data_IF_035047042726
#
_entry.id   IF_035047042726
#
_cell.length_a   1.000
_cell.length_b   1.000
_cell.length_c   1.000
_cell.angle_alpha   90.00
_cell.angle_beta   90.00
_cell.angle_gamma   90.00
#
_symmetry.space_group_name_H-M   'P 1'
#
loop_
_entity.id
_entity.type
_entity.pdbx_description
1 polymer ?
#
# COMPACT_ATOMS: atom_id res chain seq x y z
N UNK A 1 -2.31 4.52 -34.75
CA UNK A 1 -1.56 5.60 -33.97
C UNK A 1 -1.15 4.38 -33.19
N UNK A 2 0.48 4.12 -32.82
CA UNK A 2 0.91 3.34 -31.41
C UNK A 2 0.47 3.78 -30.54
N UNK A 3 -0.17 2.47 -29.59
CA UNK A 3 -0.93 3.65 -28.24
C UNK A 3 0.84 2.98 -27.70
N UNK A 4 1.18 4.30 -27.16
CA UNK A 4 2.47 4.44 -26.31
C UNK A 4 2.55 3.37 -24.96
N UNK A 5 2.71 2.37 -24.64
CA UNK A 5 2.52 0.90 -23.81
C UNK A 5 3.08 1.90 -22.42
N UNK A 6 2.55 2.04 -21.69
CA UNK A 6 2.39 2.42 -20.16
C UNK A 6 3.97 2.28 -19.50
N UNK A 7 4.91 2.84 -18.59
CA UNK A 7 6.32 2.46 -18.20
C UNK A 7 5.65 1.79 -16.69
N UNK A 8 6.76 0.55 -16.42
CA UNK A 8 6.31 -0.04 -15.17
C UNK A 8 6.77 0.89 -13.77
N UNK A 9 6.03 1.04 -12.90
CA UNK A 9 6.45 1.78 -11.62
C UNK A 9 7.41 1.31 -11.03
N UNK A 10 7.79 2.33 -10.50
CA UNK A 10 9.21 2.15 -9.81
C UNK A 10 8.94 2.16 -8.40
N UNK A 11 9.27 0.27 -7.62
CA UNK A 11 9.29 0.45 -6.21
C UNK A 11 10.37 0.62 -5.27
N UNK A 12 9.80 0.87 -3.91
CA UNK A 12 11.27 0.57 -2.75
C UNK A 12 11.14 -0.84 -2.94
N UNK A 13 12.24 -1.57 -1.80
CA UNK A 13 11.94 -2.70 -1.17
C UNK A 13 13.01 -3.12 -2.20
N UNK A 14 14.47 -2.79 -2.32
CA UNK A 14 14.89 -3.21 -3.27
C UNK A 14 16.13 -3.91 -2.49
N UNK A 15 16.22 -4.12 -0.77
CA UNK A 15 17.19 -4.42 -0.09
C UNK A 15 17.68 -5.63 -0.38
N UNK A 16 16.66 -6.63 -0.67
CA UNK A 16 17.73 -8.13 -0.81
C UNK A 16 18.28 -8.34 -2.00
N UNK A 17 18.18 -7.55 -3.39
CA UNK A 17 18.68 -7.57 -4.66
C UNK A 17 19.97 -6.99 -4.47
N UNK A 18 19.87 -6.00 -3.63
CA UNK A 18 21.16 -4.50 -3.04
C UNK A 18 22.33 -5.72 -2.41
N UNK A 19 21.77 -6.36 -1.24
CA UNK A 19 22.46 -7.66 -0.43
C UNK A 19 22.79 -8.54 -1.41
N UNK A 20 22.61 -9.07 -2.21
CA UNK A 20 23.18 -10.29 -3.03
C UNK A 20 23.86 -9.08 -3.77
N UNK A 21 24.01 -8.04 -4.30
CA UNK A 21 24.55 -7.78 -5.38
C UNK A 21 26.00 -7.31 -4.66
N UNK A 22 26.16 -6.94 -3.26
CA UNK A 22 27.06 -6.15 -2.60
C UNK A 22 27.65 -7.22 -1.39
N UNK A 23 26.88 -7.85 -1.17
CA UNK A 23 27.32 -9.50 -0.27
C UNK A 23 27.24 -8.70 1.18
N UNK A 24 26.69 -7.32 1.72
CA UNK A 24 26.92 -6.79 2.93
C UNK A 24 24.85 -6.30 3.23
N UNK A 25 25.24 -6.49 4.63
CA UNK A 25 24.11 -6.30 5.17
C UNK A 25 23.30 -4.59 5.24
N UNK A 26 22.38 -4.37 3.84
CA UNK A 26 21.94 -3.36 3.84
C UNK A 26 20.24 -3.14 4.67
N UNK A 27 20.82 -1.85 5.39
CA UNK A 27 19.40 -1.50 6.29
C UNK A 27 18.57 -0.27 5.25
N UNK A 28 17.52 -1.16 5.12
CA UNK A 28 16.47 -1.05 3.67
C UNK A 28 15.17 -0.34 4.46
N UNK A 29 15.39 1.01 4.21
CA UNK A 29 14.43 2.10 4.74
C UNK A 29 13.34 2.70 3.51
N UNK A 30 13.53 2.38 2.08
CA UNK A 30 12.62 2.27 1.41
C UNK A 30 11.48 1.42 1.43
N UNK A 31 11.65 0.15 1.87
CA UNK A 31 10.51 -0.60 2.30
C UNK A 31 9.62 -0.71 3.46
N UNK A 32 8.17 0.38 3.16
CA UNK A 32 7.75 0.53 4.55
C UNK A 32 6.65 -0.60 5.18
N UNK A 33 7.15 -1.44 5.67
CA UNK A 33 6.87 -2.67 6.65
C UNK A 33 6.80 -2.34 8.37
N UNK A 34 6.25 -2.64 8.83
CA UNK A 34 6.04 -2.26 10.00
C UNK A 34 7.32 -3.19 11.07
N UNK A 35 8.19 -2.20 11.75
CA UNK A 35 9.36 -2.52 12.19
C UNK A 35 8.98 -3.20 13.62
N UNK A 36 7.23 -3.48 14.20
CA UNK A 36 7.20 -3.64 15.12
C UNK A 36 6.00 -4.68 15.27
N UNK A 37 5.83 -5.56 14.10
CA UNK A 37 4.82 -6.61 14.09
C UNK A 37 4.40 -7.43 15.13
N UNK A 38 3.14 -7.84 15.47
CA UNK A 38 2.81 -9.38 16.10
C UNK A 38 3.55 -10.07 16.02
N UNK A 39 3.37 -11.09 16.91
CA UNK A 39 4.34 -12.08 16.76
C UNK A 39 3.23 -13.32 16.37
N UNK A 40 3.53 -13.62 14.77
CA UNK A 40 2.38 -14.93 14.51
C UNK A 40 3.06 -16.04 14.57
N UNK A 41 2.45 -17.25 15.25
CA UNK A 41 3.05 -18.15 15.52
C UNK A 41 2.24 -19.05 14.57
N UNK A 42 3.10 -19.12 13.05
CA UNK A 42 2.52 -19.91 11.93
C UNK A 42 4.25 -20.43 11.12
N UNK A 43 3.56 -21.91 11.41
CA UNK A 43 5.05 -22.73 10.79
C UNK A 43 4.22 -23.22 9.04
N UNK A 44 5.17 -23.12 7.65
CA UNK A 44 4.45 -23.65 6.84
C UNK A 44 4.14 -25.29 7.11
N UNK A 45 2.65 -25.44 6.74
CA UNK A 45 3.05 -26.89 6.49
C UNK A 45 2.88 -27.55 5.24
N UNK A 46 4.27 -28.14 4.68
CA UNK A 46 4.37 -28.57 3.29
C UNK A 46 3.34 -29.55 2.67
N UNK A 47 2.60 -30.29 3.43
CA UNK A 47 1.96 -30.80 2.71
C UNK A 47 0.49 -30.14 2.01
N UNK A 48 0.66 -28.56 2.23
CA UNK A 48 -0.30 -27.83 1.35
C UNK A 48 0.18 -27.71 0.22
N UNK A 49 1.20 -28.04 -0.21
CA UNK A 49 1.90 -27.83 -1.44
C UNK A 49 1.65 -29.08 -2.49
N UNK A 50 1.08 -30.13 -2.06
CA UNK A 50 0.73 -31.18 -2.71
C UNK A 50 -1.10 -31.17 -3.57
N UNK A 51 -1.46 -29.94 -2.73
CA UNK A 51 -3.41 -29.55 -3.07
C UNK A 51 -2.97 -28.06 -3.76
N UNK A 52 -3.96 -27.72 -4.95
CA UNK A 52 -4.73 -26.56 -4.73
C UNK A 52 -5.17 -26.19 -3.80
N UNK A 53 -4.85 -24.88 -3.72
CA UNK A 53 -6.04 -23.91 -2.50
C UNK A 53 -7.16 -23.91 -2.88
N UNK A 54 -8.39 -23.77 -1.73
CA UNK A 54 -9.81 -23.36 -2.35
C UNK A 54 -9.59 -22.33 -3.28
N UNK A 55 -10.38 -22.24 -4.14
CA UNK A 55 -10.01 -20.86 -5.34
C UNK A 55 -11.13 -19.85 -5.06
N UNK A 56 -12.46 -20.42 -3.80
CA UNK A 56 -13.07 -19.56 -3.41
C UNK A 56 -12.83 -19.00 -2.26
N UNK A 57 -11.24 -19.20 -1.71
CA UNK A 57 -11.31 -18.85 -0.36
C UNK A 57 -12.22 -18.93 0.85
N UNK A 58 -12.98 -19.46 0.93
CA UNK A 58 -14.18 -19.72 1.85
C UNK A 58 -13.75 -19.55 3.15
N UNK A 59 -13.16 -20.06 3.98
CA UNK A 59 -12.75 -19.95 5.06
C UNK A 59 -11.95 -18.59 5.41
N UNK A 60 -11.06 -18.34 4.63
CA UNK A 60 -10.75 -17.09 4.40
C UNK A 60 -11.42 -15.58 4.20
N UNK A 61 -12.71 -15.51 3.62
CA UNK A 61 -13.34 -15.16 3.76
C UNK A 61 -14.42 -14.46 4.55
N UNK A 62 -14.99 -15.68 5.19
CA UNK A 62 -15.40 -15.78 6.41
C UNK A 62 -14.84 -15.09 7.84
N UNK A 63 -13.47 -15.53 8.01
CA UNK A 63 -12.84 -14.89 8.91
C UNK A 63 -12.59 -13.67 8.48
N UNK A 64 -11.96 -12.63 7.16
CA UNK A 64 -12.25 -11.71 7.15
C UNK A 64 -13.32 -11.02 6.99
N UNK A 65 -14.96 -11.19 6.73
CA UNK A 65 -16.23 -11.28 7.22
C UNK A 65 -16.17 -10.82 8.27
N UNK A 66 -16.10 -11.30 9.54
CA UNK A 66 -16.64 -11.95 10.88
C UNK A 66 -15.89 -10.38 11.27
N UNK A 67 -14.38 -10.38 10.76
CA UNK A 67 -13.74 -9.10 11.34
C UNK A 67 -14.37 -7.40 11.31
N UNK A 68 -14.81 -7.38 9.51
CA UNK A 68 -15.39 -6.02 9.40
C UNK A 68 -16.30 -6.15 9.23
N UNK A 69 -17.60 -7.09 9.70
CA UNK A 69 -18.99 -7.40 9.32
C UNK A 69 -19.81 -7.03 8.02
N UNK A 70 -18.74 -7.82 7.09
CA UNK A 70 -18.82 -7.92 5.20
C UNK A 70 -19.72 -9.40 5.17
N UNK A 71 -20.43 -9.48 4.37
CA UNK A 71 -20.85 -10.49 3.46
C UNK A 71 -19.59 -11.19 2.44
N UNK A 72 -19.40 -12.44 2.48
CA UNK A 72 -18.11 -13.14 2.05
C UNK A 72 -18.41 -12.92 0.26
N UNK A 73 -19.98 -12.27 0.36
CA UNK A 73 -20.34 -12.14 -1.12
C UNK A 73 -19.66 -10.89 -1.21
N UNK A 74 -19.10 -10.00 -0.53
CA UNK A 74 -18.65 -8.45 -0.73
C UNK A 74 -17.19 -8.25 -0.24
N UNK A 75 -16.64 -9.19 -0.83
CA UNK A 75 -15.19 -9.96 -0.24
C UNK A 75 -14.41 -10.32 -1.53
N UNK A 76 -12.89 -9.95 -1.83
CA UNK A 76 -12.21 -10.14 -2.84
C UNK A 76 -10.79 -10.55 -2.03
N UNK A 77 -10.10 -11.70 -2.71
CA UNK A 77 -8.61 -12.30 -2.46
C UNK A 77 -8.12 -12.10 -3.49
N UNK A 78 -6.66 -11.46 -3.05
CA UNK A 78 -5.72 -12.16 -3.92
C UNK A 78 -4.37 -11.85 -3.91
N UNK A 79 -3.03 -12.03 -4.65
CA UNK A 79 -2.13 -12.18 -4.63
C UNK A 79 -1.05 -10.91 -4.34
N UNK A 80 -1.31 -10.14 -3.08
CA UNK A 80 -1.16 -8.98 -2.93
C UNK A 80 -1.82 -8.18 -3.55
N UNK A 81 -2.36 -7.08 -2.70
CA UNK A 81 -3.02 -5.88 -3.13
C UNK A 81 -2.85 -5.09 -4.69
N UNK A 82 -1.53 -5.65 -5.35
CA UNK A 82 -1.51 -5.00 -6.39
C UNK A 82 -2.45 -5.59 -7.61
N UNK A 83 -2.41 -7.45 -7.46
CA UNK A 83 -3.12 -8.27 -7.98
C UNK A 83 -4.87 -7.13 -8.41
N UNK A 84 -5.30 -7.28 -7.19
CA UNK A 84 -6.73 -6.61 -7.22
C UNK A 84 -6.63 -5.19 -7.92
N UNK A 85 -5.50 -4.57 -7.61
CA UNK A 85 -5.41 -2.98 -8.15
C UNK A 85 -5.84 -3.57 -10.04
N UNK A 86 -4.91 -4.38 -10.16
CA UNK A 86 -5.08 -4.42 -12.21
C UNK A 86 -6.59 -5.01 -12.55
N UNK A 87 -7.10 -6.34 -11.81
CA UNK A 87 -7.99 -7.04 -11.75
C UNK A 87 -9.23 -5.76 -11.57
N UNK A 88 -9.30 -4.89 -10.07
CA UNK A 88 -10.31 -3.97 -10.42
C UNK A 88 -10.21 -3.11 -12.06
N UNK A 89 -9.20 -2.69 -12.06
CA UNK A 89 -9.09 -1.73 -13.27
C UNK A 89 -9.53 -2.02 -14.62
N UNK A 90 -9.19 -3.92 -14.82
CA UNK A 90 -9.48 -4.69 -15.89
C UNK A 90 -10.96 -4.64 -15.78
N UNK A 91 -12.03 -4.90 -14.92
CA UNK A 91 -13.02 -4.90 -14.88
C UNK A 91 -14.34 -3.57 -14.99
N UNK A 92 -13.59 -3.04 -14.04
CA UNK A 92 -14.51 -1.72 -13.96
C UNK A 92 -13.95 -0.62 -15.77
N UNK A 93 -13.26 -0.72 -16.25
CA UNK A 93 -12.57 0.29 -17.27
C UNK A 93 -13.00 -0.96 -18.66
N UNK A 94 -12.58 -1.90 -18.66
CA UNK A 94 -12.28 -2.91 -19.76
C UNK A 94 -13.98 -3.15 -20.55
N UNK A 95 -14.86 -3.27 -19.32
CA UNK A 95 -16.61 -3.75 -19.11
C UNK A 95 -17.40 -2.38 -19.01
N UNK A 96 -16.94 -1.33 -19.26
CA UNK A 96 -17.83 -0.34 -19.37
C UNK A 96 -18.71 0.21 -18.07
N UNK A 97 -18.17 -0.34 -17.05
CA UNK A 97 -19.09 -0.21 -15.68
C UNK A 97 -19.05 0.89 -15.31
N UNK A 98 -17.84 2.07 -16.22
CA UNK A 98 -17.71 2.96 -15.30
C UNK A 98 -17.25 3.95 -16.91
N UNK A 99 -17.23 5.38 -16.52
CA UNK A 99 -16.90 6.06 -17.63
C UNK A 99 -14.81 5.72 -17.86
N UNK A 100 -14.54 5.64 -18.74
CA UNK A 100 -12.98 5.30 -19.17
C UNK A 100 -12.05 6.70 -18.92
N UNK A 101 -12.39 6.97 -17.35
CA UNK A 101 -11.67 8.17 -17.10
C UNK A 101 -11.09 7.81 -15.38
N UNK A 102 -10.10 8.17 -15.23
CA UNK A 102 -9.54 7.65 -13.74
C UNK A 102 -8.91 9.50 -13.52
N UNK A 103 -9.25 9.72 -11.80
CA UNK A 103 -8.61 10.92 -11.22
C UNK A 103 -7.73 10.36 -10.15
N UNK A 104 -6.53 10.78 -9.66
CA UNK A 104 -5.62 10.54 -9.28
C UNK A 104 -4.97 11.75 -8.29
N UNK A 105 -4.82 12.01 -6.81
CA UNK A 105 -4.73 13.07 -6.51
C UNK A 105 -2.95 12.83 -6.48
N UNK A 106 -2.18 13.47 -7.38
CA UNK A 106 -0.56 13.46 -7.44
C UNK A 106 -0.29 14.26 -5.88
N UNK A 107 1.36 13.90 -5.38
CA UNK A 107 1.82 12.37 -5.66
C UNK A 107 1.05 11.44 -5.16
N UNK A 108 1.09 10.36 -5.63
CA UNK A 108 0.37 9.53 -5.13
C UNK A 108 1.09 7.98 -5.37
N UNK A 109 0.58 6.65 -5.12
CA UNK A 109 0.81 5.63 -5.56
C UNK A 109 0.53 4.88 -7.26
N UNK A 110 1.72 4.67 -8.50
CA UNK A 110 1.63 4.94 -9.25
C UNK A 110 1.21 3.67 -9.86
N UNK A 111 1.10 2.45 -9.07
CA UNK A 111 0.35 1.41 -9.87
C UNK A 111 -1.25 1.35 -10.05
N UNK A 112 -1.60 3.05 -9.64
CA UNK A 112 -2.99 3.12 -9.69
C UNK A 112 -3.07 3.72 -11.18
N UNK A 113 -2.62 4.69 -11.78
CA UNK A 113 -1.99 4.86 -12.96
C UNK A 113 -1.76 3.76 -13.70
N UNK A 114 -0.76 3.21 -13.59
CA UNK A 114 -0.18 2.34 -14.54
C UNK A 114 -1.11 1.36 -14.74
N UNK A 115 -2.10 0.48 -14.09
CA UNK A 115 -2.97 -0.20 -14.11
C UNK A 115 -4.57 0.18 -14.98
N UNK A 116 -4.67 1.45 -14.83
CA UNK A 116 -5.69 1.93 -15.57
C UNK A 116 -5.71 2.43 -16.61
N UNK A 117 -3.97 2.63 -17.16
CA UNK A 117 -3.58 2.78 -18.27
C UNK A 117 -3.72 1.25 -19.11
N UNK A 118 -3.34 0.36 -18.39
CA UNK A 118 -3.29 -0.64 -18.85
C UNK A 118 -4.57 -1.49 -19.73
N UNK A 119 -5.29 -1.03 -18.99
CA UNK A 119 -7.05 -1.35 -18.91
C UNK A 119 -7.41 0.16 -19.98
N UNK A 120 -6.78 0.52 -20.70
CA UNK A 120 -7.05 1.82 -21.83
C UNK A 120 -8.18 3.08 -21.03
N UNK A 121 -8.19 3.07 -19.61
CA UNK A 121 -8.45 4.24 -19.34
C UNK A 121 -7.62 5.63 -19.51
N UNK A 122 -8.20 7.01 -19.20
CA UNK A 122 -7.37 8.03 -19.46
C UNK A 122 -7.54 8.59 -18.04
N UNK A 123 -6.51 9.41 -17.77
CA UNK A 123 -6.29 10.57 -16.66
C UNK A 123 -7.39 11.86 -16.87
N UNK A 124 -7.69 12.14 -16.20
CA UNK A 124 -8.58 13.07 -16.31
C UNK A 124 -8.23 14.72 -14.81
N UNK A 125 -8.11 15.64 -14.85
CA UNK A 125 -7.59 16.71 -14.32
C UNK A 125 -9.07 17.38 -13.23
N UNK A 126 -10.06 16.48 -13.99
CA UNK A 126 -11.65 17.09 -13.32
C UNK A 126 -12.03 15.98 -12.83
N UNK A 127 -12.17 15.78 -11.00
CA UNK A 127 -12.40 14.68 -10.56
C UNK A 127 -14.15 14.54 -11.02
N UNK A 128 -14.85 15.27 -11.33
CA UNK A 128 -16.27 15.24 -11.83
C UNK A 128 -16.31 13.95 -13.22
N UNK A 129 -15.28 14.34 -13.66
CA UNK A 129 -15.84 13.59 -14.75
C UNK A 129 -14.93 12.18 -15.00
N UNK A 130 -14.03 11.43 -13.49
CA UNK A 130 -13.31 10.43 -13.26
C UNK A 130 -14.65 9.68 -13.42
N UNK A 131 -14.73 8.01 -14.14
CA UNK A 131 -15.27 6.97 -13.38
C UNK A 131 -14.68 6.57 -12.77
N UNK A 132 -13.58 6.77 -11.96
CA UNK A 132 -12.66 6.32 -10.93
C UNK A 132 -11.71 7.11 -10.21
N UNK A 133 -11.87 7.34 -8.88
CA UNK A 133 -11.46 8.04 -7.96
C UNK A 133 -10.15 7.40 -7.40
N UNK A 134 -9.30 7.18 -7.53
CA UNK A 134 -8.36 6.65 -6.71
C UNK A 134 -8.00 7.66 -5.38
N UNK A 135 -8.05 7.17 -4.24
CA UNK A 135 -7.60 7.37 -3.10
C UNK A 135 -6.76 6.72 -2.07
N UNK A 136 -5.34 7.07 -2.04
CA UNK A 136 -4.63 6.36 -1.45
C UNK A 136 -4.83 6.73 0.51
N UNK A 137 -4.98 5.65 1.05
CA UNK A 137 -5.74 6.79 2.59
C UNK A 137 -4.91 5.73 3.79
N UNK A 138 -3.70 5.62 4.48
CA UNK A 138 -2.88 7.11 4.39
C UNK A 138 -2.28 7.12 2.93
N UNK A 139 -2.10 8.40 2.39
CA UNK A 139 -1.29 8.44 1.18
C UNK A 139 0.43 7.91 1.01
N UNK A 140 0.87 7.32 0.02
CA UNK A 140 1.95 6.57 -0.27
C UNK A 140 2.91 7.64 -1.49
N UNK A 141 3.57 8.91 -1.41
CA UNK A 141 4.33 8.76 -0.45
C UNK A 141 4.12 9.88 0.94
N UNK A 142 3.21 10.53 1.12
CA UNK A 142 3.21 12.21 1.96
C UNK A 142 2.55 11.13 3.19
N UNK A 143 2.29 10.02 3.58
CA UNK A 143 1.95 9.97 4.54
C UNK A 143 0.83 10.25 5.37
N UNK A 144 0.03 11.08 4.73
CA UNK A 144 -1.42 12.35 4.76
C UNK A 144 -2.72 10.96 4.83
N UNK A 145 -2.96 11.12 6.37
CA UNK A 145 -4.17 10.75 6.40
C UNK A 145 -5.97 11.62 5.94
N UNK A 146 -6.29 10.83 5.32
CA UNK A 146 -7.50 11.58 4.65
C UNK A 146 -8.83 11.31 6.37
N UNK A 147 -9.20 11.90 6.82
CA UNK A 147 -10.27 11.86 7.66
C UNK A 147 -11.31 10.78 7.01
N UNK A 148 -12.07 10.08 7.94
CA UNK A 148 -13.25 9.33 7.35
C UNK A 148 -14.73 10.44 6.81
N UNK A 149 -14.91 11.35 7.51
CA UNK A 149 -16.16 12.34 7.07
C UNK A 149 -15.22 13.28 5.64
N UNK A 150 -14.12 13.13 5.11
CA UNK A 150 -13.79 13.47 4.14
C UNK A 150 -13.57 12.39 2.85
N UNK A 151 -13.43 11.48 3.27
CA UNK A 151 -13.36 10.06 2.41
C UNK A 151 -15.13 9.96 2.00
N UNK A 152 -15.92 9.97 2.93
CA UNK A 152 -17.42 10.19 2.75
C UNK A 152 -18.15 11.12 1.86
N UNK A 153 -17.37 12.24 2.32
CA UNK A 153 -17.73 13.14 1.54
C UNK A 153 -17.52 13.09 -0.28
N UNK A 154 -16.35 12.37 -0.30
CA UNK A 154 -15.51 12.03 -1.56
C UNK A 154 -16.32 11.15 -2.13
N UNK A 155 -16.91 9.70 -1.33
CA UNK A 155 -17.89 8.96 -1.84
C UNK A 155 -18.91 9.35 -2.42
N UNK A 156 -20.03 10.35 -2.12
CA UNK A 156 -21.01 11.07 -1.63
C UNK A 156 -20.64 11.97 -3.67
N UNK A 157 -19.92 12.47 -3.23
CA UNK A 157 -19.32 12.80 -4.92
C UNK A 157 -19.79 12.32 -5.68
N UNK A 158 -18.30 11.09 -5.73
CA UNK A 158 -18.74 10.10 -6.81
C UNK A 158 -19.77 9.67 -7.16
N UNK A 159 -20.66 8.78 -6.33
CA UNK A 159 -22.35 8.69 -6.15
C UNK A 159 -22.75 9.79 -7.04
N UNK A 160 -23.14 10.52 -6.88
CA UNK A 160 -23.60 11.76 -7.58
C UNK A 160 -22.95 12.11 -8.56
N UNK A 161 -21.56 11.62 -9.27
CA UNK A 161 -21.51 11.72 -10.53
C UNK A 161 -21.43 9.99 -11.37
N UNK A 162 -21.67 9.19 -10.57
CA UNK A 162 -22.38 7.60 -11.38
C UNK A 162 -20.76 7.12 -11.25
N UNK A 163 -19.60 7.75 -10.14
CA UNK A 163 -18.40 6.52 -10.30
C UNK A 163 -18.29 6.29 -9.06
N UNK A 164 -17.05 5.43 -9.49
CA UNK A 164 -16.67 4.95 -8.14
C UNK A 164 -15.16 5.34 -7.13
N UNK A 165 -15.39 5.12 -6.09
CA UNK A 165 -14.36 5.39 -5.39
C UNK A 165 -13.59 4.15 -4.63
N UNK A 166 -12.48 4.22 -5.32
CA UNK A 166 -11.19 3.19 -5.08
C UNK A 166 -10.37 3.72 -3.75
N UNK A 167 -10.71 3.26 -2.35
CA UNK A 167 -9.99 3.94 -1.48
C UNK A 167 -8.78 2.59 -1.24
N UNK A 168 -7.96 2.62 -1.31
CA UNK A 168 -6.82 2.07 -0.89
C UNK A 168 -6.26 2.24 0.62
N UNK A 169 -6.52 1.60 1.63
CA UNK A 169 -6.16 1.77 2.83
C UNK A 169 -5.17 0.43 3.38
N UNK A 170 -3.68 0.36 2.77
CA UNK A 170 -3.19 -0.87 2.70
C UNK A 170 -2.01 -0.46 3.95
N UNK A 171 -2.59 0.85 4.84
CA UNK A 171 -1.00 1.38 5.41
C UNK A 171 -2.47 2.04 6.65
N UNK A 172 -3.87 1.52 6.63
CA UNK A 172 -4.41 2.10 7.65
C UNK A 172 -4.31 1.84 9.12
N UNK A 173 -4.02 0.71 8.95
CA UNK A 173 -3.81 -0.53 10.37
C UNK A 173 -2.27 0.38 11.03
N UNK A 174 -1.09 0.95 10.11
CA UNK A 174 -0.47 0.90 10.96
C UNK A 174 -0.12 2.92 11.07
N UNK A 175 -1.97 3.44 11.00
CA UNK A 175 -2.39 4.98 11.19
C UNK A 175 -3.43 4.66 12.49
N UNK A 176 -4.47 5.00 11.51
CA UNK A 176 -5.92 5.07 12.50
C UNK A 176 -6.86 4.13 11.53
N UNK A 177 -6.98 3.36 12.48
CA UNK A 177 -7.74 2.26 12.19
C UNK A 177 -9.85 2.63 12.12
N UNK A 178 -9.91 3.43 13.32
CA UNK A 178 -11.13 4.21 13.29
C UNK A 178 -11.66 5.12 11.77
N UNK A 179 -10.69 5.73 11.03
CA UNK A 179 -10.93 6.25 9.76
C UNK A 179 -11.05 5.32 8.92
N UNK A 180 -11.23 3.96 8.91
CA UNK A 180 -11.75 3.19 7.88
C UNK A 180 -12.77 3.54 6.98
N UNK A 181 -13.45 3.16 5.95
CA UNK A 181 -14.32 2.71 5.16
C UNK A 181 -14.47 1.10 4.99
N UNK A 182 -13.99 0.35 5.63
CA UNK A 182 -14.05 -0.67 5.05
C UNK A 182 -15.43 -1.51 5.64
N UNK A 183 -15.78 -1.11 6.88
CA UNK A 183 -17.62 -1.87 6.75
C UNK A 183 -18.42 -1.08 6.24
N UNK A 184 -17.93 -0.12 5.21
CA UNK A 184 -19.54 0.06 4.76
C UNK A 184 -20.00 -0.31 3.27
N UNK A 185 -20.32 -0.51 3.08
CA UNK A 185 -21.34 -1.28 1.82
C UNK A 185 -22.03 -0.17 0.82
N UNK A 186 -21.31 0.47 -0.14
CA UNK A 186 -22.24 1.19 -1.08
C UNK A 186 -21.48 0.63 -2.31
N UNK A 187 -22.48 0.61 -3.50
CA UNK A 187 -22.01 0.40 -4.69
C UNK A 187 -21.10 1.42 -5.74
N UNK A 188 -20.98 2.31 -4.75
CA UNK A 188 -19.79 3.49 -5.13
C UNK A 188 -18.67 3.22 -4.95
N UNK A 189 -18.17 2.52 -4.01
CA UNK A 189 -17.14 2.08 -3.50
C UNK A 189 -16.25 0.78 -3.44
N UNK A 190 -15.20 0.43 -3.72
CA UNK A 190 -13.89 -0.36 -3.35
C UNK A 190 -13.04 0.02 -2.49
N UNK A 191 -13.00 -0.41 -1.45
CA UNK A 191 -11.91 -0.59 -0.47
C UNK A 191 -11.03 -1.87 -0.28
N UNK A 192 -9.63 -1.44 -0.94
CA UNK A 192 -8.41 -2.18 -0.51
C UNK A 192 -7.71 -2.55 0.61
N UNK A 193 -6.98 -3.57 0.86
CA UNK A 193 -6.55 -3.75 2.52
C UNK A 193 -5.34 -4.67 1.55
N UNK A 194 -4.30 -5.07 2.70
CA UNK A 194 -3.03 -5.72 2.64
C UNK A 194 -2.33 -5.79 3.58
N UNK A 195 -2.19 -7.42 4.03
CA UNK A 195 -1.33 -7.39 5.55
C UNK A 195 0.00 -7.47 5.32
N UNK A 196 0.62 -7.34 4.23
CA UNK A 196 2.23 -7.26 3.73
C UNK A 196 2.41 -6.13 4.56
N UNK A 197 2.14 -4.97 4.97
CA UNK A 197 2.65 -3.72 5.44
C UNK A 197 2.45 -4.03 6.83
N UNK A 198 1.18 -4.69 7.73
CA UNK A 198 0.91 -4.38 9.07
C UNK A 198 1.76 -5.53 9.59
N UNK A 199 1.99 -5.97 9.35
CA UNK A 199 2.35 -7.70 9.36
C UNK A 199 4.10 -8.13 9.39
N UNK A 200 4.71 -7.47 7.84
CA UNK A 200 5.70 -7.21 7.74
C UNK A 200 6.08 -8.60 6.86
N UNK A 201 5.09 -9.08 6.44
CA UNK A 201 5.31 -10.13 5.39
C UNK A 201 5.50 -9.88 3.72
N UNK A 202 6.08 -8.87 3.07
CA UNK A 202 5.90 -8.76 1.83
C UNK A 202 6.04 -9.58 1.01
N UNK A 203 7.11 -10.16 1.25
CA UNK A 203 6.87 -11.98 0.48
C UNK A 203 5.53 -12.99 0.45
N UNK A 204 5.01 -12.98 1.65
CA UNK A 204 3.56 -14.34 1.31
C UNK A 204 3.17 -13.66 0.38
N UNK A 205 2.82 -12.26 -0.51
CA UNK A 205 1.62 -11.64 -1.02
C UNK A 205 0.64 -11.76 -0.41
N UNK A 206 -0.41 -11.26 -0.02
CA UNK A 206 -1.35 -11.43 0.54
C UNK A 206 -2.18 -9.96 0.46
N UNK A 207 -3.56 -9.90 -0.31
CA UNK A 207 -4.50 -8.71 -0.04
C UNK A 207 -5.65 -8.79 -0.24
N UNK A 208 -6.69 -8.13 0.08
CA UNK A 208 -7.86 -8.53 0.34
C UNK A 208 -8.83 -6.88 -0.26
N UNK A 209 -10.09 -6.97 -0.62
CA UNK A 209 -10.67 -5.88 -1.02
C UNK A 209 -12.19 -6.21 -0.41
N UNK A 210 -12.64 -5.03 -0.34
CA UNK A 210 -14.65 -5.11 0.04
C UNK A 210 -15.14 -4.05 -1.18
N UNK A 211 -15.98 -4.72 -1.80
CA UNK A 211 -17.00 -3.63 -2.65
C UNK A 211 -18.82 -4.42 -2.63
N UNK A 212 -19.26 -4.04 -4.09
CA UNK A 212 -20.79 -4.49 -3.67
C UNK A 212 -20.45 -5.90 -4.73
N UNK A 213 -21.95 -6.87 -4.04
CA UNK A 213 -21.03 -8.50 -4.50
C UNK A 213 -20.90 -8.46 -5.99
N UNK A 214 -22.24 -7.23 -7.29
CA UNK A 214 -21.87 -7.89 -8.34
C UNK A 214 -21.24 -7.31 -9.07
N UNK A 215 -20.07 -6.27 -8.05
CA UNK A 215 -18.11 -6.01 -8.61
C UNK A 215 -17.35 -7.37 -8.02
N UNK A 216 -17.55 -8.00 -7.04
CA UNK A 216 -16.48 -9.28 -6.29
C UNK A 216 -16.94 -10.16 -7.20
N UNK A 217 -18.36 -10.61 -7.83
CA UNK A 217 -18.48 -11.44 -8.65
C UNK A 217 -17.33 -11.30 -9.58
N UNK A 218 -17.13 -10.19 -10.61
CA UNK A 218 -17.02 -10.38 -11.71
C UNK A 218 -15.59 -10.00 -11.40
N UNK A 219 -14.98 -9.46 -10.33
CA UNK A 219 -13.52 -9.40 -9.61
C UNK A 219 -13.01 -10.82 -9.36
N UNK A 220 -13.69 -11.69 -9.04
CA UNK A 220 -13.20 -12.72 -9.01
C UNK A 220 -13.10 -13.89 -10.61
N UNK A 221 -13.97 -13.33 -11.13
CA UNK A 221 -14.09 -14.26 -12.31
C UNK A 221 -12.76 -13.58 -13.28
N UNK A 222 -12.34 -12.60 -13.15
CA UNK A 222 -11.40 -11.76 -13.74
C UNK A 222 -9.75 -12.23 -13.13
N UNK A 223 -9.99 -12.76 -12.06
CA UNK A 223 -8.84 -13.05 -11.16
C UNK A 223 -8.26 -14.04 -11.70
N UNK A 224 -7.06 -14.72 -11.56
CA UNK A 224 -6.23 -15.90 -11.68
C UNK A 224 -6.79 -16.84 -10.96
N UNK A 225 -7.49 -17.83 -11.83
CA UNK A 225 -7.57 -19.19 -10.33
C UNK A 225 -6.18 -19.63 -9.68
N UNK A 226 -6.61 -19.54 -8.07
CA UNK A 226 -5.30 -20.11 -7.28
C UNK A 226 -4.49 -18.83 -6.98
N UNK A 227 -4.70 -17.86 -7.70
CA UNK A 227 -3.75 -16.47 -7.36
C UNK A 227 -3.36 -16.08 -6.44
N UNK A 228 -4.29 -16.82 -4.88
CA UNK A 228 -3.01 -16.83 -3.31
C UNK A 228 -2.53 -18.43 -3.42
N UNK A 229 -1.92 -18.34 -2.65
CA UNK A 229 -0.83 -19.25 -2.51
C UNK A 229 -1.14 -19.92 -1.34
N UNK A 230 -0.99 -21.37 -0.93
CA UNK A 230 -1.30 -21.85 0.23
C UNK A 230 -0.70 -21.08 1.29
N UNK A 231 0.73 -21.16 1.07
CA UNK A 231 0.97 -20.15 2.22
C UNK A 231 0.49 -19.05 2.97
N UNK A 232 0.29 -18.43 1.46
CA UNK A 232 -0.32 -16.64 2.31
C UNK A 232 -1.96 -17.21 2.89
N UNK A 233 -2.41 -17.98 2.22
CA UNK A 233 -4.10 -18.18 2.50
C UNK A 233 -3.94 -18.71 4.06
N UNK A 234 -2.76 -19.65 4.60
CA UNK A 234 -2.64 -19.90 5.61
C UNK A 234 -1.95 -19.30 6.55
N UNK A 235 -1.63 -18.31 6.37
CA UNK A 235 -0.67 -17.19 7.06
C UNK A 235 -1.54 -16.34 7.52
N UNK A 236 -2.01 -15.86 6.76
CA UNK A 236 -3.40 -14.69 6.43
C UNK A 236 -4.89 -15.12 7.86
N UNK A 237 -5.15 -16.10 7.43
CA UNK A 237 -6.05 -17.29 8.54
C UNK A 237 -5.30 -16.54 9.85
N UNK A 238 -3.91 -16.88 10.11
CA UNK A 238 -3.88 -16.82 11.30
C UNK A 238 -3.36 -15.38 12.03
N UNK A 239 -2.50 -14.65 11.05
CA UNK A 239 -2.60 -13.05 10.89
C UNK A 239 -3.40 -12.19 11.66
N UNK A 240 -4.66 -12.85 10.82
CA UNK A 240 -6.26 -12.29 11.08
C UNK A 240 -6.58 -12.28 12.36
N UNK A 241 -6.34 -13.40 13.20
CA UNK A 241 -6.21 -13.51 14.81
C UNK A 241 -5.80 -12.54 15.08
N UNK A 242 -4.60 -11.63 14.92
CA UNK A 242 -3.48 -10.93 15.92
C UNK A 242 -3.82 -9.13 15.65
N UNK A 243 -4.75 -9.03 14.93
CA UNK A 243 -5.49 -7.52 14.10
C UNK A 243 -5.44 -6.69 15.78
N UNK A 244 -5.68 -6.92 16.23
CA UNK A 244 -5.83 -5.81 17.33
C UNK A 244 -4.52 -5.83 18.22
N UNK A 245 -3.80 -7.03 18.51
CA UNK A 245 -2.05 -6.18 18.46
C UNK A 245 -1.35 -5.10 17.99
N UNK A 246 -1.62 -5.09 16.52
CA UNK A 246 -1.28 -3.62 16.13
C UNK A 246 -1.59 -2.61 16.42
N UNK A 247 -1.97 -2.48 17.93
CA UNK A 247 -2.26 -1.40 18.77
C UNK A 247 -0.91 -0.85 19.16
N UNK A 248 0.10 -1.96 19.79
CA UNK A 248 1.34 -1.78 19.86
C UNK A 248 2.16 -1.60 19.23
N UNK A 249 1.76 -2.00 18.11
CA UNK A 249 2.65 -1.59 16.74
C UNK A 249 2.83 -0.21 16.50
N UNK A 250 1.27 0.20 16.06
CA UNK A 250 0.71 2.21 16.34
C UNK A 250 1.83 2.88 17.01
N UNK A 251 1.45 2.58 18.43
CA UNK A 251 2.04 3.30 19.46
C UNK A 251 3.75 3.24 19.43
N UNK A 252 4.46 1.98 18.96
CA UNK A 252 5.65 2.13 18.82
C UNK A 252 6.27 2.80 17.69
N UNK A 253 5.44 2.66 16.86
CA UNK A 253 5.79 3.69 15.37
C UNK A 253 5.30 5.16 15.20
N UNK A 254 4.77 5.24 15.95
CA UNK A 254 4.17 6.61 16.59
C UNK A 254 5.45 7.48 17.65
N UNK A 255 6.11 7.07 18.10
CA UNK A 255 7.36 7.32 19.15
C UNK A 255 8.37 7.33 18.31
N UNK A 256 8.94 6.63 17.29
CA UNK A 256 9.68 6.56 16.89
C UNK A 256 9.62 7.40 15.44
N UNK A 257 8.35 7.58 14.90
CA UNK A 257 7.96 8.74 13.71
C UNK A 257 8.29 10.35 14.33
N UNK A 258 8.01 10.21 16.34
CA UNK A 258 7.90 11.30 15.93
C UNK A 258 9.81 12.04 16.27
N UNK A 259 10.37 10.79 17.56
CA UNK A 259 12.02 11.21 17.40
C UNK A 259 12.59 11.50 16.18
N UNK A 260 12.22 10.41 15.37
CA UNK A 260 13.00 10.40 13.18
C UNK A 260 12.96 11.50 12.95
N UNK A 261 11.46 12.22 13.03
CA UNK A 261 11.31 13.38 12.51
C UNK A 261 12.01 14.87 13.00
N UNK A 262 11.79 14.96 14.11
CA UNK A 262 12.83 15.49 15.19
C UNK A 262 14.79 15.80 15.07
N UNK A 263 15.03 14.33 14.78
CA UNK A 263 16.60 14.25 14.44
C UNK A 263 16.71 14.73 13.14
N UNK A 264 15.68 14.43 12.28
CA UNK A 264 15.56 14.93 10.77
C UNK A 264 15.64 16.75 10.97
N UNK A 265 15.05 17.32 11.23
CA UNK A 265 14.77 18.24 11.30
C UNK A 265 16.06 19.24 12.21
N UNK A 266 16.63 18.96 13.14
CA UNK A 266 17.88 18.69 13.49
C UNK A 266 19.00 19.10 12.42
N UNK A 267 19.33 17.99 11.42
CA UNK A 267 19.95 18.09 10.24
C UNK A 267 19.61 19.11 9.53
N UNK A 268 18.81 20.11 9.49
CA UNK A 268 17.99 21.05 8.95
C UNK A 268 17.13 20.95 7.61
N UNK A 269 17.28 19.54 7.60
CA UNK A 269 16.24 18.99 6.20
C UNK A 269 14.40 18.87 6.95
N UNK A 270 13.87 19.47 6.06
CA UNK A 270 12.38 19.20 6.16
C UNK A 270 11.74 18.28 6.11
N UNK A 271 11.11 17.46 7.30
CA UNK A 271 10.25 16.71 7.18
C UNK A 271 8.87 16.88 7.39
N UNK A 272 7.98 16.47 6.33
CA UNK A 272 6.58 16.45 5.90
C UNK A 272 5.63 15.55 7.59
N UNK A 273 4.40 16.31 7.92
CA UNK A 273 3.64 15.03 8.34
C UNK A 273 3.58 13.90 8.11
N UNK A 274 3.27 12.77 9.11
CA UNK A 274 3.07 11.59 8.59
C UNK A 274 1.64 11.04 9.80
N UNK A 275 0.68 10.26 9.50
CA UNK A 275 0.58 9.45 10.17
C UNK A 275 0.87 7.45 10.20
N UNK A 276 1.89 7.44 9.24
CA UNK A 276 2.15 5.85 9.18
C UNK A 276 3.48 6.00 9.27
N UNK A 277 4.01 4.55 9.01
CA UNK A 277 5.17 3.90 9.68
C UNK A 277 6.42 4.30 7.94
N UNK A 278 6.08 5.60 7.82
CA UNK A 278 7.23 6.43 6.86
C UNK A 278 6.93 7.87 6.89
N UNK A 279 7.86 8.57 6.91
CA UNK A 279 8.13 10.14 6.78
C UNK A 279 8.48 10.54 4.91
N UNK A 280 7.75 11.83 4.50
CA UNK A 280 8.44 12.26 3.32
C UNK A 280 9.47 13.70 3.85
N UNK A 281 10.17 13.67 3.44
CA UNK A 281 11.58 14.36 3.91
C UNK A 281 12.23 15.17 2.67
N UNK A 282 11.80 16.25 2.31
CA UNK A 282 12.46 17.48 1.30
C UNK A 282 14.24 17.67 1.76
N UNK A 283 15.06 17.58 0.92
CA UNK A 283 16.65 16.97 0.86
C UNK A 283 17.19 18.14 0.88
N UNK A 284 16.35 19.44 0.01
CA UNK A 284 17.13 20.43 -0.79
C UNK A 284 17.92 20.01 -1.72
N UNK A 285 18.26 19.01 -2.27
CA UNK A 285 19.37 18.56 -3.46
C UNK A 285 18.60 17.12 -4.09
N UNK A 286 19.23 16.70 -5.18
CA UNK A 286 18.78 16.00 -5.94
C UNK A 286 18.22 14.62 -5.10
N UNK A 287 17.18 14.06 -5.10
CA UNK A 287 17.15 12.97 -4.70
C UNK A 287 17.66 11.88 -4.60
N UNK A 288 17.83 11.65 -6.06
CA UNK A 288 19.25 10.41 -6.71
C UNK A 288 20.28 10.54 -5.96
N UNK A 289 21.06 11.69 -6.09
CA UNK A 289 22.40 11.62 -5.76
C UNK A 289 22.71 11.58 -4.02
N UNK A 290 21.83 11.92 -3.19
CA UNK A 290 21.35 11.87 -2.06
C UNK A 290 21.15 10.01 -1.93
N UNK A 291 20.42 9.66 -2.77
CA UNK A 291 20.36 8.22 -1.98
C UNK A 291 21.30 7.29 -2.87
N UNK A 292 22.32 7.66 -3.75
CA UNK A 292 23.65 6.80 -4.51
C UNK A 292 24.48 7.21 -2.89
N UNK A 293 24.68 8.14 -2.19
CA UNK A 293 25.53 8.17 -1.17
C UNK A 293 25.01 7.74 -0.21
N UNK A 294 23.95 7.49 0.59
CA UNK A 294 23.60 6.75 1.63
C UNK A 294 23.75 5.10 1.09
N UNK A 295 23.71 4.81 -0.36
CA UNK A 295 23.74 3.46 -0.52
C UNK A 295 25.68 2.80 -0.03
N UNK A 296 26.31 4.14 -0.57
CA UNK A 296 27.71 3.73 -0.33
C UNK A 296 27.99 3.34 1.17
N UNK A 297 27.01 3.98 1.83
CA UNK A 297 26.78 3.69 3.12
C UNK A 297 25.87 2.57 3.92
N UNK A 298 25.73 1.79 2.94
CA UNK A 298 24.92 0.87 3.49
C UNK A 298 23.21 0.89 3.64
N UNK A 299 22.82 2.36 3.48
CA UNK A 299 21.71 2.34 3.77
C UNK A 299 21.08 2.83 2.41
N UNK A 300 19.50 2.20 2.27
CA UNK A 300 18.80 2.35 1.11
C UNK A 300 17.17 3.28 1.65
N UNK A 301 17.24 4.30 0.69
CA UNK A 301 16.13 5.02 1.28
C UNK A 301 15.27 4.97 0.18
N UNK A 302 13.81 5.33 -0.25
CA UNK A 302 12.97 5.63 -1.57
C UNK A 302 12.77 6.81 -1.89
N UNK A 303 14.07 7.04 -3.06
CA UNK A 303 13.36 7.91 -4.30
C UNK A 303 12.47 8.25 -4.67
N UNK A 304 11.82 9.79 -4.17
CA UNK A 304 10.83 10.23 -4.82
C UNK A 304 10.91 10.72 -5.86
N UNK A 305 11.90 11.18 -7.42
CA UNK A 305 11.53 11.45 -8.14
C UNK A 305 10.01 10.55 -9.21
N UNK A 306 10.18 9.02 -9.04
CA UNK A 306 9.28 8.54 -9.68
C UNK A 306 7.77 9.11 -9.29
N UNK A 307 7.79 9.87 -8.39
CA UNK A 307 5.96 10.56 -7.53
C UNK A 307 6.38 12.00 -7.78
N UNK A 308 7.09 12.81 -9.06
CA UNK A 308 7.08 13.52 -9.64
C UNK A 308 7.91 15.01 -8.29
N UNK A 309 8.88 14.40 -7.35
CA UNK A 309 9.11 14.81 -6.05
C UNK A 309 10.75 14.62 -5.94
N UNK A 310 11.62 15.28 -7.07
CA UNK A 310 13.06 14.93 -7.78
C UNK A 310 13.91 15.28 -6.34
N UNK A 311 13.61 16.29 -5.56
CA UNK A 311 14.42 16.82 -4.32
C UNK A 311 13.51 16.38 -2.84
N UNK A 312 13.09 14.98 -2.39
CA UNK A 312 12.53 14.28 -1.77
C UNK A 312 12.66 12.63 -1.99
N UNK A 313 13.25 12.23 -0.46
CA UNK A 313 12.96 11.03 -0.28
C UNK A 313 11.98 11.07 0.64
N UNK A 314 11.33 9.08 0.45
CA UNK A 314 10.67 8.68 1.54
C UNK A 314 11.53 7.48 2.16
N UNK A 315 11.49 8.12 3.85
CA UNK A 315 11.89 7.01 4.95
C UNK A 315 11.00 6.05 5.85
N UNK A 316 10.99 5.10 5.90
CA UNK A 316 10.68 3.80 6.50
C UNK A 316 10.81 4.36 8.24
N UNK A 317 9.62 4.42 8.71
CA UNK A 317 10.56 4.19 10.13
C UNK A 317 10.50 2.67 10.81
N UNK A 318 11.97 2.92 11.17
CA UNK A 318 12.22 1.45 11.52
C UNK A 318 12.85 1.58 13.51
N UNK A 319 13.45 0.52 13.80
CA UNK A 319 13.71 0.30 15.30
C UNK A 319 14.79 1.66 15.57
N UNK A 320 14.88 1.85 16.95
CA UNK A 320 15.22 3.12 17.08
C UNK A 320 17.04 3.17 17.00
N UNK A 321 17.69 1.38 17.33
CA UNK A 321 18.74 1.44 16.69
C UNK A 321 19.25 2.25 15.04
N UNK A 322 18.18 1.18 14.82
CA UNK A 322 18.30 1.36 12.92
C UNK A 322 17.83 2.93 12.56
N UNK A 323 17.06 3.68 13.34
CA UNK A 323 17.08 5.30 12.95
C UNK A 323 18.03 5.82 13.56
N UNK A 324 18.82 5.57 14.47
CA UNK A 324 19.79 6.38 14.71
C UNK A 324 21.14 6.52 13.27
N UNK A 325 21.16 4.94 13.32
CA UNK A 325 22.44 4.85 12.12
C UNK A 325 21.90 5.18 10.55
N UNK A 326 20.56 5.67 10.66
CA UNK A 326 20.20 6.66 9.60
C UNK A 326 20.46 8.00 9.77
N UNK A 327 20.31 8.70 10.90
CA UNK A 327 20.46 9.96 11.39
C UNK A 327 22.26 10.16 11.13
N UNK A 328 22.78 9.51 11.54
CA UNK A 328 24.30 9.45 11.30
C UNK A 328 25.03 9.35 9.86
N UNK A 329 24.41 8.43 9.21
CA UNK A 329 24.47 8.80 7.62
C UNK A 329 24.43 9.76 6.94
N UNK A 330 23.22 10.33 7.71
CA UNK A 330 22.41 11.61 6.48
C UNK A 330 23.20 12.21 6.77
N UNK A 331 23.33 12.79 8.08
CA UNK A 331 24.60 13.97 9.11
C UNK A 331 25.70 13.93 8.04
N UNK A 332 26.26 12.41 7.42
CA UNK A 332 27.37 12.86 6.86
C UNK A 332 27.51 13.17 5.40
N UNK A 333 26.32 13.45 4.76
CA UNK A 333 25.60 13.04 3.54
C UNK A 333 24.91 14.93 3.20
N UNK A 334 24.62 15.57 4.09
CA UNK A 334 23.74 16.82 4.24
C UNK A 334 24.85 17.80 4.29
N UNK A 335 25.03 19.03 3.93
CA UNK A 335 25.62 20.06 4.22
C UNK A 335 25.41 21.33 3.99
#
# INVERSE_FOLDING_TARGET
MAVDFPVKAIHGGTGKRQREKTRKNVLDFSASTNPFPPKVNWEPDLHLLEYYPDDYYTELKERIGSIFHRDITEICVGNGSIELIRVFCSVVFRNGISRNRFYLQSPTFGEYELSARLSAATPTIVPSDAGVYFLCNPNNPTGLLTKKEKTLALLDEMKYHKGILFCDEAFIELSDPSQSVAEISDPSLFVLRSLTKSFAVPGIRFGYGFGEPALIEKIETARSPWSVNAFAESYALEALGHMEELEGSRSAIERERHWLSSAISALGLRSYPSSVNYILVECGQDASSLCNELIRKDILVRDCTSFGLPTSIRIAVRTHEENIQLIEALAACVH
#
